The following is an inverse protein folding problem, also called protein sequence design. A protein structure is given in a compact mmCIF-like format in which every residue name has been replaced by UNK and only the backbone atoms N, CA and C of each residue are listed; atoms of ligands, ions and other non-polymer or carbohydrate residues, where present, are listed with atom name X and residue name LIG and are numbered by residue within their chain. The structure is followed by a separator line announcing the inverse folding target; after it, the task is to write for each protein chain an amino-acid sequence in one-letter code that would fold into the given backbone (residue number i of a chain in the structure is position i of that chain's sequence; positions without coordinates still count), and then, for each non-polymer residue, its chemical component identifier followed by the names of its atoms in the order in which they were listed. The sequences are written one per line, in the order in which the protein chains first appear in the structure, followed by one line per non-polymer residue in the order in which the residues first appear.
data_IF_552895714670
#
_entry.id   IF_552895714670
#
_cell.length_a   1.000
_cell.length_b   1.000
_cell.length_c   1.000
_cell.angle_alpha   90.00
_cell.angle_beta   90.00
_cell.angle_gamma   90.00
#
_symmetry.space_group_name_H-M   'P 1'
#
loop_
_entity.id
_entity.type
_entity.pdbx_description
1 polymer ?
#
# COMPACT_ATOMS: atom_id res chain seq x y z
N UNK A 1 11.20 4.88 -17.51
CA UNK A 1 11.88 3.16 -17.56
C UNK A 1 11.31 2.50 -16.61
N UNK A 2 10.28 1.63 -17.07
CA UNK A 2 9.46 0.78 -16.17
C UNK A 2 9.80 -0.43 -15.35
N UNK A 3 10.13 0.11 -14.26
CA UNK A 3 11.12 -0.64 -13.47
C UNK A 3 10.15 -1.91 -13.52
N UNK A 4 10.65 -3.44 -13.37
CA UNK A 4 9.95 -4.30 -13.88
C UNK A 4 9.13 -4.45 -12.20
N UNK A 5 8.12 -4.68 -12.30
CA UNK A 5 7.39 -5.15 -10.73
C UNK A 5 7.49 -6.13 -9.77
N UNK A 6 8.33 -6.81 -10.38
CA UNK A 6 8.82 -7.68 -9.43
C UNK A 6 10.97 -7.99 -8.99
N UNK A 7 11.05 -6.86 -8.88
CA UNK A 7 12.37 -6.28 -8.66
C UNK A 7 13.11 -7.21 -8.39
N UNK A 8 13.83 -7.15 -9.33
CA UNK A 8 15.43 -8.36 -9.66
C UNK A 8 14.82 -9.59 -10.00
N UNK A 9 13.75 -9.99 -10.32
CA UNK A 9 13.26 -11.29 -10.57
C UNK A 9 12.93 -10.73 -12.32
N UNK A 10 13.57 -11.40 -13.49
CA UNK A 10 13.24 -11.23 -14.84
C UNK A 10 12.56 -12.31 -14.99
N UNK A 11 12.25 -13.82 -14.60
CA UNK A 11 11.27 -14.44 -15.37
C UNK A 11 9.67 -14.44 -15.66
N UNK A 12 8.86 -14.85 -16.24
CA UNK A 12 7.53 -14.77 -17.03
C UNK A 12 6.71 -15.14 -15.28
N UNK A 13 5.76 -14.80 -15.02
CA UNK A 13 5.11 -14.56 -13.91
C UNK A 13 3.66 -15.76 -14.67
N UNK A 14 3.10 -16.93 -14.05
CA UNK A 14 2.75 -17.63 -14.46
C UNK A 14 1.17 -17.12 -12.89
N UNK A 15 -0.18 -17.07 -13.24
CA UNK A 15 -1.18 -17.13 -11.81
C UNK A 15 -1.59 -18.43 -12.47
N UNK A 16 -1.55 -19.09 -10.57
CA UNK A 16 -1.80 -20.08 -10.50
C UNK A 16 -3.24 -19.98 -9.77
N UNK A 17 -4.24 -21.05 -10.16
CA UNK A 17 -5.10 -21.47 -9.40
C UNK A 17 -5.14 -22.27 -8.00
N UNK A 18 -5.87 -23.12 -7.61
CA UNK A 18 -6.33 -23.68 -6.41
C UNK A 18 -5.56 -25.59 -6.90
N UNK A 19 -5.92 -25.91 -7.88
CA UNK A 19 -5.65 -27.16 -8.37
C UNK A 19 -3.98 -27.00 -9.21
N UNK A 20 -4.14 -26.27 -9.85
CA UNK A 20 -2.37 -25.72 -10.13
C UNK A 20 -1.35 -25.42 -8.74
N UNK A 21 -2.14 -24.93 -7.84
CA UNK A 21 -0.84 -24.79 -6.66
C UNK A 21 -0.74 -26.09 -6.21
N UNK A 22 -1.75 -26.62 -5.77
CA UNK A 22 -1.44 -28.58 -4.93
C UNK A 22 -0.73 -29.30 -5.76
N UNK A 23 -1.27 -28.98 -7.41
CA UNK A 23 -0.02 -30.11 -8.09
C UNK A 23 1.44 -29.80 -8.28
N UNK A 24 1.76 -28.49 -8.15
CA UNK A 24 3.07 -28.37 -8.37
C UNK A 24 4.01 -29.51 -7.06
N UNK A 25 2.79 -29.87 -6.26
CA UNK A 25 4.28 -31.04 -5.34
C UNK A 25 5.23 -29.58 -4.25
N UNK A 26 4.81 -28.73 -4.86
CA UNK A 26 5.89 -27.73 -3.49
C UNK A 26 4.97 -27.37 -2.28
N UNK A 27 5.50 -28.12 -1.30
CA UNK A 27 4.54 -27.74 -0.09
C UNK A 27 4.67 -26.56 0.43
N UNK A 28 3.73 -25.74 0.67
CA UNK A 28 3.42 -24.41 1.62
C UNK A 28 4.51 -23.74 1.28
N UNK A 29 4.20 -22.71 -0.07
CA UNK A 29 5.67 -22.03 -0.61
C UNK A 29 5.28 -20.85 0.14
N UNK A 30 6.21 -19.95 0.10
CA UNK A 30 6.78 -18.33 0.84
C UNK A 30 6.37 -17.67 -0.01
N UNK A 31 5.73 -16.65 0.03
CA UNK A 31 5.45 -14.89 -0.58
C UNK A 31 6.89 -14.77 -0.80
N UNK A 32 7.69 -14.50 -2.22
CA UNK A 32 9.25 -14.03 -1.54
C UNK A 32 9.44 -12.52 -1.76
N UNK A 33 8.24 -12.02 -1.96
CA UNK A 33 7.81 -10.38 -1.15
C UNK A 33 8.08 -10.36 0.49
N UNK A 34 6.49 -10.91 1.04
CA UNK A 34 6.23 -10.93 2.04
C UNK A 34 6.52 -11.89 3.22
N UNK A 35 7.13 -12.87 2.56
CA UNK A 35 7.78 -14.43 3.60
C UNK A 35 6.93 -14.80 4.54
N UNK A 36 5.49 -14.30 4.10
CA UNK A 36 3.84 -15.29 4.23
C UNK A 36 3.59 -16.54 3.19
N UNK A 37 3.06 -17.57 4.09
CA UNK A 37 2.63 -18.59 3.10
C UNK A 37 1.59 -18.08 1.69
N UNK A 38 1.75 -18.63 0.81
CA UNK A 38 0.94 -18.46 -0.72
C UNK A 38 -0.36 -19.35 -0.07
N UNK A 39 -1.97 -18.77 -0.41
CA UNK A 39 -3.02 -19.66 -1.13
C UNK A 39 -3.28 -19.01 -2.21
N UNK A 40 -3.49 -19.71 -2.60
CA UNK A 40 -4.44 -19.72 -4.25
C UNK A 40 -5.27 -18.73 -4.02
N UNK A 41 -5.55 -18.00 -5.38
CA UNK A 41 -4.90 -17.44 -6.74
C UNK A 41 -3.43 -16.68 -6.48
N UNK A 42 -2.35 -17.34 -6.58
CA UNK A 42 -1.29 -16.91 -6.81
C UNK A 42 -0.41 -16.52 -7.63
N UNK A 43 0.70 -16.25 -7.91
CA UNK A 43 2.39 -15.67 -9.07
C UNK A 43 2.94 -17.02 -8.94
N UNK A 44 3.34 -17.87 -9.60
CA UNK A 44 4.44 -18.22 -10.25
C UNK A 44 5.21 -18.11 -10.92
N UNK A 45 6.86 -18.41 -10.57
CA UNK A 45 7.64 -18.56 -12.28
C UNK A 45 7.18 -19.47 -12.82
N UNK A 46 7.07 -19.16 -13.99
CA UNK A 46 7.18 -20.01 -15.18
C UNK A 46 8.16 -20.99 -15.35
N UNK A 47 9.25 -20.74 -14.69
CA UNK A 47 10.74 -21.77 -14.72
C UNK A 47 10.87 -22.00 -13.62
N UNK A 48 9.70 -21.89 -12.51
CA UNK A 48 10.17 -23.22 -11.34
C UNK A 48 11.08 -22.78 -10.24
N UNK A 49 11.89 -21.67 -10.81
CA UNK A 49 12.89 -21.08 -9.47
C UNK A 49 12.67 -20.92 -7.95
N UNK A 50 11.15 -21.63 -7.47
CA UNK A 50 11.02 -21.21 -6.28
C UNK A 50 10.27 -19.80 -6.24
N UNK A 51 10.20 -18.81 -6.73
CA UNK A 51 9.26 -17.45 -6.75
C UNK A 51 7.87 -17.59 -6.90
N UNK A 52 7.48 -17.40 -5.83
CA UNK A 52 5.93 -17.56 -5.46
C UNK A 52 5.22 -15.79 -5.05
N UNK A 53 4.50 -15.21 -5.22
CA UNK A 53 3.60 -14.03 -4.98
C UNK A 53 2.23 -14.03 -4.40
N UNK A 54 1.95 -13.34 -3.16
CA UNK A 54 0.37 -13.32 -3.55
C UNK A 54 -0.14 -12.28 -4.63
N UNK A 55 -1.13 -12.20 -4.91
CA UNK A 55 -1.61 -11.27 -5.99
C UNK A 55 -1.66 -9.80 -5.51
N UNK A 56 -1.64 -9.64 -4.35
CA UNK A 56 -1.50 -7.88 -3.31
C UNK A 56 0.13 -7.76 -3.21
N UNK A 57 1.27 -8.69 -3.11
CA UNK A 57 2.26 -8.10 -3.27
C UNK A 57 2.92 -8.22 -4.32
N UNK A 58 2.43 -8.89 -5.65
CA UNK A 58 2.36 -8.63 -6.86
C UNK A 58 2.12 -7.13 -7.82
N UNK A 59 0.55 -6.93 -7.05
CA UNK A 59 0.09 -5.16 -7.31
C UNK A 59 0.82 -3.94 -6.57
N UNK A 60 1.85 -4.93 -5.47
CA UNK A 60 1.95 -3.64 -4.46
C UNK A 60 3.11 -2.35 -5.08
N UNK A 61 2.78 -1.05 -5.09
CA UNK A 61 3.45 -0.25 -5.40
C UNK A 61 4.89 0.18 -5.22
N UNK A 62 5.60 1.01 -5.50
CA UNK A 62 6.96 1.04 -5.25
C UNK A 62 6.92 2.12 -4.43
N UNK A 63 5.89 2.75 -4.39
CA UNK A 63 5.85 3.98 -3.00
C UNK A 63 4.46 4.30 -3.28
N UNK A 64 3.82 4.88 -1.58
CA UNK A 64 2.59 4.75 -1.02
C UNK A 64 3.00 6.35 -0.72
N UNK A 65 1.95 7.32 -0.91
CA UNK A 65 2.07 8.60 -0.67
C UNK A 65 0.60 8.24 0.43
N UNK A 66 1.02 8.16 2.06
CA UNK A 66 0.27 7.57 2.86
C UNK A 66 -0.88 8.93 3.05
N UNK A 67 -1.97 8.82 2.91
CA UNK A 67 -2.91 10.48 3.69
C UNK A 67 -3.30 10.61 5.14
N UNK A 68 -2.50 9.57 6.13
CA UNK A 68 -2.64 10.17 7.68
C UNK A 68 -0.80 10.71 7.36
N UNK A 69 -0.25 10.44 6.52
CA UNK A 69 1.65 10.40 6.72
C UNK A 69 1.90 11.42 5.21
N UNK A 70 1.98 12.38 4.91
CA UNK A 70 1.80 13.02 3.42
C UNK A 70 3.44 13.53 3.32
N UNK A 71 3.69 13.67 4.43
CA UNK A 71 4.96 14.84 4.41
C UNK A 71 6.67 13.87 3.88
N UNK A 72 6.07 12.18 3.79
CA UNK A 72 7.43 11.93 3.49
C UNK A 72 6.67 10.01 2.62
N UNK A 73 6.81 9.70 1.68
CA UNK A 73 6.31 8.83 1.02
C UNK A 73 6.88 7.52 1.24
N UNK A 74 6.03 6.43 1.78
CA UNK A 74 6.26 5.32 2.33
C UNK A 74 7.07 4.43 0.84
N UNK A 75 8.09 3.78 1.08
CA UNK A 75 8.81 3.53 -0.02
C UNK A 75 9.35 1.83 0.26
N UNK A 76 8.72 1.25 -0.78
CA UNK A 76 9.01 -0.11 -0.49
C UNK A 76 10.67 -0.41 -0.79
N UNK A 77 10.87 -1.60 -0.17
CA UNK A 77 12.33 -1.62 0.15
C UNK A 77 12.34 -3.59 0.52
N UNK A 78 13.68 -3.79 -0.39
CA UNK A 78 13.88 -5.31 -0.32
C UNK A 78 14.69 -5.32 1.04
N UNK A 79 15.41 -4.25 1.59
CA UNK A 79 17.09 -4.15 2.67
C UNK A 79 16.60 -2.67 2.46
N UNK A 80 16.49 -2.70 4.33
CA UNK A 80 16.46 -1.21 5.07
C UNK A 80 18.11 -0.52 4.57
N UNK A 81 17.56 0.93 4.91
CA UNK A 81 19.04 1.71 4.89
C UNK A 81 20.25 1.57 6.22
N UNK A 82 19.53 0.83 7.38
CA UNK A 82 19.87 0.80 8.19
C UNK A 82 21.18 -0.25 8.40
N UNK A 83 22.23 -0.15 8.77
CA UNK A 83 23.23 -1.10 9.15
C UNK A 83 23.11 -1.92 10.54
N UNK A 84 22.59 -1.72 11.24
CA UNK A 84 22.16 -3.03 12.40
C UNK A 84 20.37 -2.65 12.53
N UNK A 85 19.71 -3.81 12.89
CA UNK A 85 18.13 -3.70 13.45
C UNK A 85 17.88 -4.96 13.25
N UNK A 86 16.72 -4.82 13.78
CA UNK A 86 15.16 -5.77 13.65
C UNK A 86 14.02 -4.86 13.01
N UNK A 87 13.73 -4.66 12.41
CA UNK A 87 12.74 -3.73 11.52
C UNK A 87 11.16 -4.38 12.10
N UNK A 88 10.42 -3.22 13.11
CA UNK A 88 9.17 -3.77 13.38
C UNK A 88 8.25 -2.69 12.89
N UNK A 89 7.14 -3.94 12.25
CA UNK A 89 6.06 -3.11 11.72
C UNK A 89 5.16 -2.01 12.82
N UNK A 90 5.33 -0.80 12.34
CA UNK A 90 4.43 0.14 13.22
C UNK A 90 2.88 0.02 13.42
N UNK A 91 2.18 -0.70 12.91
CA UNK A 91 0.89 -1.36 12.69
C UNK A 91 0.73 -2.58 13.25
N UNK A 92 1.54 -3.31 13.81
CA UNK A 92 1.21 -4.58 14.07
C UNK A 92 2.32 -5.27 15.38
N UNK A 93 3.76 -4.34 15.18
CA UNK A 93 4.47 -4.64 16.40
C UNK A 93 5.21 -6.24 15.55
N UNK A 94 5.31 -6.39 14.76
CA UNK A 94 6.05 -7.45 13.96
C UNK A 94 7.05 -7.83 13.14
N UNK A 95 8.42 -8.12 13.52
CA UNK A 95 9.61 -8.29 12.72
C UNK A 95 9.00 -8.18 10.92
N UNK A 96 9.69 -7.22 10.31
CA UNK A 96 9.59 -7.32 8.74
C UNK A 96 10.90 -8.23 8.11
N UNK A 97 10.39 -9.08 7.78
CA UNK A 97 11.45 -10.55 7.31
C UNK A 97 11.58 -10.13 5.99
N UNK A 98 11.29 -9.58 5.07
CA UNK A 98 10.94 -9.58 3.56
C UNK A 98 11.47 -8.24 2.98
N UNK A 99 10.28 -7.80 2.12
CA UNK A 99 10.09 -6.76 1.44
C UNK A 99 9.19 -5.52 2.90
N UNK A 100 9.60 -4.35 3.00
CA UNK A 100 8.44 -3.69 3.70
C UNK A 100 8.25 -2.60 2.80
N UNK A 101 7.40 -1.63 3.24
CA UNK A 101 7.34 0.05 3.35
C UNK A 101 8.40 0.52 4.25
N UNK A 102 9.10 1.68 3.94
CA UNK A 102 9.97 2.49 4.99
C UNK A 102 9.79 4.14 4.15
N UNK A 103 9.66 4.76 5.34
CA UNK A 103 10.00 6.03 5.55
C UNK A 103 10.80 6.42 6.97
N UNK A 104 11.48 7.68 6.89
CA UNK A 104 12.40 8.33 7.89
C UNK A 104 11.43 7.94 9.60
N UNK A 105 10.49 7.98 9.69
CA UNK A 105 9.05 8.16 10.46
C UNK A 105 8.77 6.49 10.76
N UNK A 106 8.44 5.63 9.72
CA UNK A 106 7.65 4.47 10.03
C UNK A 106 8.16 3.51 8.79
N UNK A 107 7.95 1.92 9.49
CA UNK A 107 8.29 0.65 8.72
C UNK A 107 6.97 0.05 8.96
N UNK A 108 6.76 -0.44 7.72
CA UNK A 108 4.92 -1.38 7.48
C UNK A 108 5.34 -2.56 6.64
N UNK A 109 5.20 -3.94 6.88
CA UNK A 109 4.87 -4.95 6.11
C UNK A 109 3.74 -4.14 5.24
N UNK A 110 4.13 -5.28 3.90
CA UNK A 110 3.63 -4.63 2.51
C UNK A 110 1.64 -4.75 2.74
N UNK A 111 1.12 -5.67 3.38
CA UNK A 111 -0.29 -6.06 3.77
C UNK A 111 -0.43 -4.82 4.87
N UNK A 112 -0.14 -4.05 5.27
CA UNK A 112 0.12 -3.33 6.48
C UNK A 112 -0.28 -1.54 6.12
N UNK A 113 0.58 -1.69 5.55
CA UNK A 113 0.87 -0.21 4.68
C UNK A 113 -0.42 -0.48 3.52
N UNK A 114 -0.73 -1.07 3.04
CA UNK A 114 -2.04 -1.25 2.03
C UNK A 114 -3.08 -1.46 2.75
N UNK A 115 -3.24 -1.67 4.18
CA UNK A 115 -4.46 -1.56 4.68
C UNK A 115 -4.57 -0.35 4.94
N UNK A 116 -3.87 0.29 6.06
CA UNK A 116 -3.93 1.74 6.67
C UNK A 116 -4.27 2.54 5.45
N UNK A 117 -3.51 2.64 4.57
CA UNK A 117 -3.64 3.20 3.16
C UNK A 117 -5.42 3.08 2.41
N UNK A 118 -5.57 2.19 2.44
CA UNK A 118 -6.93 1.73 2.22
C UNK A 118 -8.23 2.42 3.37
N UNK A 119 -7.80 2.31 4.17
CA UNK A 119 -8.89 2.96 5.53
C UNK A 119 -8.44 4.41 5.16
N UNK A 120 -7.69 4.95 4.88
CA UNK A 120 -6.97 6.70 5.36
C UNK A 120 -7.87 7.03 3.89
N UNK A 121 -7.45 6.51 2.89
CA UNK A 121 -8.42 6.66 1.44
C UNK A 121 -9.86 6.77 1.55
N UNK A 122 -10.60 5.80 2.53
CA UNK A 122 -11.86 5.75 2.52
C UNK A 122 -12.64 7.36 3.42
N UNK A 123 -11.54 7.08 4.56
CA UNK A 123 -12.12 8.02 5.61
C UNK A 123 -11.98 9.32 4.82
N UNK A 124 -10.89 9.88 3.55
CA UNK A 124 -10.87 11.35 3.58
C UNK A 124 -12.28 11.03 2.37
N UNK A 125 -12.33 10.30 1.40
CA UNK A 125 -13.55 10.07 0.63
C UNK A 125 -14.74 10.31 1.53
N UNK A 126 -15.23 9.84 2.60
CA UNK A 126 -16.06 10.19 3.63
C UNK A 126 -16.35 11.93 4.32
N UNK A 127 -15.31 12.22 4.73
CA UNK A 127 -15.07 13.49 5.13
C UNK A 127 -15.41 14.85 3.45
N UNK A 128 -14.96 14.23 2.05
CA UNK A 128 -15.20 14.69 0.91
C UNK A 128 -17.10 15.06 0.84
N UNK A 129 -17.40 13.82 1.47
CA UNK A 129 -18.87 13.84 1.23
C UNK A 129 -19.73 14.53 2.19
N UNK A 130 -18.49 15.24 3.41
CA UNK A 130 -18.92 15.71 4.43
C UNK A 130 -18.68 17.32 4.44
N UNK A 131 -17.83 17.79 3.86
CA UNK A 131 -17.71 19.27 3.69
C UNK A 131 -18.79 20.02 3.04
N UNK A 132 -18.74 20.20 4.74
CA UNK A 132 -20.42 21.51 5.01
C UNK A 132 -20.59 22.10 3.78
N UNK A 133 -21.73 22.38 3.34
CA UNK A 133 -22.21 23.88 2.44
C UNK A 133 -22.07 24.76 3.10
N UNK A 134 -21.05 25.46 2.49
CA UNK A 134 -20.12 26.93 2.74
C UNK A 134 -21.56 27.75 3.18
N UNK A 135 -21.81 28.14 4.11
CA UNK A 135 -22.63 29.59 4.65
C UNK A 135 -22.19 30.61 3.75
N UNK A 136 -23.35 30.24 2.81
CA UNK A 136 -22.89 31.69 1.33
C UNK A 136 -23.17 32.99 2.19
N UNK A 137 -21.56 33.69 2.09
CA UNK A 137 -21.52 35.34 2.63
C UNK A 137 -22.78 35.68 1.97
N UNK A 138 -24.16 36.35 2.88
CA UNK A 138 -25.08 37.24 2.22
C UNK A 138 -24.65 38.08 1.73
N UNK A 139 -24.55 38.63 0.70
CA UNK A 139 -25.08 39.65 0.52
C UNK A 139 -26.43 40.06 0.84
N UNK A 140 -26.48 41.62 1.78
CA UNK A 140 -27.27 42.14 2.39
C UNK A 140 -27.01 44.00 1.64
N UNK A 141 -27.70 43.85 0.45
CA UNK A 141 -28.48 45.17 0.13
C UNK A 141 -29.95 44.80 0.85
N UNK A 142 -30.81 45.74 1.25
CA UNK A 142 -30.89 46.81 0.56
C UNK A 142 -31.53 48.15 1.85
N UNK A 143 -31.84 49.18 0.45
CA UNK A 143 -32.75 50.44 2.33
C UNK A 143 -32.26 51.00 3.51
N UNK A 144 -32.47 52.18 3.74
CA UNK A 144 -32.74 53.34 2.46
C UNK A 144 -32.61 54.51 3.57
N UNK A 145 -33.05 55.93 3.05
CA UNK A 145 -32.55 57.55 3.30
C UNK A 145 -32.44 57.96 4.78
N UNK A 146 -31.22 59.38 4.27
CA UNK A 146 -31.28 59.51 5.69
C UNK A 146 -31.43 61.26 4.72
N UNK A 147 -32.47 62.54 5.39
CA UNK A 147 -32.60 63.52 4.65
C UNK A 147 -31.92 64.55 4.18
N UNK A 148 -32.15 65.49 2.95
CA UNK A 148 -31.95 66.45 2.82
C UNK A 148 -31.81 68.08 4.15
N UNK A 149 -30.68 68.49 4.71
CA UNK A 149 -30.59 70.21 5.35
C UNK A 149 -29.78 71.02 5.03
#
# INVERSE_FOLDING_TARGET
MEESKNYGHHHPLLLLDEEQLINNQSGVADCSKCGEKVSAPCFSCAEYCGFYLHKVCAAAPLEINHPSHRDHPLVLLQKPPYLFGTYICDFCDKTCEKFFYHCPDLDFHIKCALFTFNIAENNLKELEHFVCQDPLVSTKNDDEELEEV
#
